data_IF_031370910956
#
_entry.id   IF_031370910956
#
_cell.length_a   1.000
_cell.length_b   1.000
_cell.length_c   1.000
_cell.angle_alpha   90.00
_cell.angle_beta   90.00
_cell.angle_gamma   90.00
#
_symmetry.space_group_name_H-M   'P 1'
#
loop_
_entity.id
_entity.type
_entity.pdbx_description
1 polymer ?
#
# COMPACT_ATOMS: atom_id res chain seq x y z
N UNK A 1 -4.30 -7.89 17.85
CA UNK A 1 -5.99 -8.06 16.54
C UNK A 1 -5.41 -8.26 15.22
N UNK A 2 -4.60 -7.58 14.39
CA UNK A 2 -4.33 -7.32 13.25
C UNK A 2 -3.27 -8.96 12.76
N UNK A 3 -2.64 -8.64 14.05
CA UNK A 3 -1.92 -10.08 13.56
C UNK A 3 -2.50 -11.01 14.51
N UNK A 4 -3.02 -11.26 15.25
CA UNK A 4 -3.64 -12.55 15.61
C UNK A 4 -3.57 -13.74 14.94
N UNK A 5 -3.01 -15.43 15.75
CA UNK A 5 -2.82 -16.29 15.07
C UNK A 5 -4.38 -16.84 14.69
N UNK A 6 -5.57 -16.52 15.70
CA UNK A 6 -6.94 -16.97 14.94
C UNK A 6 -7.20 -16.02 13.76
N UNK A 7 -7.93 -16.51 13.00
CA UNK A 7 -7.78 -16.00 11.49
C UNK A 7 -9.59 -15.13 11.88
N UNK A 8 -10.35 -15.63 12.38
CA UNK A 8 -11.60 -15.02 12.83
C UNK A 8 -11.48 -13.56 13.19
N UNK A 9 -10.43 -13.95 14.26
CA UNK A 9 -10.33 -12.64 15.17
C UNK A 9 -9.40 -11.70 14.05
N UNK A 10 -8.14 -11.96 13.59
CA UNK A 10 -7.66 -10.87 12.17
C UNK A 10 -8.92 -10.38 11.49
N UNK A 11 -10.09 -10.89 10.81
CA UNK A 11 -10.75 -10.72 9.86
C UNK A 11 -11.80 -9.71 10.58
N UNK A 12 -11.84 -9.99 11.29
CA UNK A 12 -13.33 -9.13 12.79
C UNK A 12 -12.21 -7.54 12.60
N UNK A 13 -10.97 -8.15 13.34
CA UNK A 13 -10.50 -6.59 13.50
C UNK A 13 -9.91 -5.58 12.22
N UNK A 14 -9.62 -6.46 10.59
CA UNK A 14 -9.23 -5.83 9.61
C UNK A 14 -10.61 -5.26 9.33
N UNK A 15 -11.64 -5.53 9.22
CA UNK A 15 -13.17 -4.95 9.09
C UNK A 15 -13.57 -4.24 9.61
N UNK A 16 -13.41 -4.11 10.99
CA UNK A 16 -13.52 -2.84 11.79
C UNK A 16 -12.33 -1.49 10.97
N UNK A 17 -11.02 -2.43 10.82
CA UNK A 17 -10.14 -1.10 10.29
C UNK A 17 -10.81 -0.39 9.59
N UNK A 18 -11.49 -1.36 8.28
CA UNK A 18 -12.43 -1.08 6.75
C UNK A 18 -13.24 0.27 6.99
N UNK A 19 -13.86 -0.34 8.20
CA UNK A 19 -14.87 0.67 8.31
C UNK A 19 -14.20 1.65 8.85
N UNK A 20 -13.77 1.76 9.77
CA UNK A 20 -12.91 3.18 10.19
C UNK A 20 -12.24 3.62 9.13
N UNK A 21 -11.72 3.46 8.24
CA UNK A 21 -10.87 4.06 6.97
C UNK A 21 -11.98 5.00 5.99
N UNK A 22 -12.96 3.60 5.59
CA UNK A 22 -13.87 3.85 5.09
C UNK A 22 -15.12 5.32 5.43
N UNK A 23 -14.85 5.48 6.36
CA UNK A 23 -16.05 6.53 7.60
C UNK A 23 -14.96 7.53 7.77
N UNK A 24 -13.39 7.71 7.70
CA UNK A 24 -12.59 9.28 8.00
C UNK A 24 -11.62 9.24 7.10
N UNK A 25 -12.31 8.80 5.88
CA UNK A 25 -11.28 8.90 4.75
C UNK A 25 -10.83 10.21 4.12
N UNK A 26 -11.96 10.77 4.84
CA UNK A 26 -12.26 12.53 3.94
C UNK A 26 -11.68 13.96 5.40
N UNK A 27 -11.76 13.11 6.43
CA UNK A 27 -11.33 13.81 7.43
C UNK A 27 -10.08 13.45 8.27
N UNK A 28 -9.46 12.30 8.80
CA UNK A 28 -8.53 12.02 9.26
C UNK A 28 -7.34 11.30 8.36
N UNK A 29 -7.49 11.48 7.40
CA UNK A 29 -6.44 11.21 6.40
C UNK A 29 -4.77 11.37 7.37
N UNK A 30 -4.44 12.70 8.14
CA UNK A 30 -2.89 13.01 8.78
C UNK A 30 -2.96 12.20 9.85
N UNK A 31 -4.38 11.54 10.55
CA UNK A 31 -4.06 10.94 11.66
C UNK A 31 -4.22 9.38 10.98
N UNK A 32 -4.54 8.89 10.00
CA UNK A 32 -4.56 7.16 9.23
C UNK A 32 -3.32 7.04 8.94
N UNK A 33 -3.03 7.85 8.03
CA UNK A 33 -1.80 7.72 6.93
C UNK A 33 -0.72 7.38 7.41
N UNK A 34 -0.07 7.91 9.07
CA UNK A 34 1.54 7.63 9.59
C UNK A 34 1.34 6.23 10.02
N UNK A 35 0.06 5.66 10.56
CA UNK A 35 0.36 4.32 11.06
C UNK A 35 0.30 3.40 9.81
N UNK A 36 -0.34 3.58 8.89
CA UNK A 36 -0.55 2.82 7.34
C UNK A 36 0.31 2.72 6.59
N UNK A 37 1.42 3.34 6.85
CA UNK A 37 2.38 3.88 6.21
C UNK A 37 3.44 3.11 7.24
N UNK A 38 3.61 3.66 8.39
CA UNK A 38 4.79 2.48 9.58
C UNK A 38 4.10 0.95 9.54
N UNK A 39 2.85 0.26 9.25
CA UNK A 39 2.62 -0.61 8.66
C UNK A 39 2.91 -1.60 7.44
N UNK A 40 3.02 -0.46 6.74
CA UNK A 40 4.01 -1.71 5.60
C UNK A 40 5.24 -2.19 5.74
N UNK A 41 5.65 -1.52 6.79
CA UNK A 41 7.39 -1.90 7.19
C UNK A 41 7.39 -2.95 8.70
N UNK A 42 6.26 -3.34 8.69
CA UNK A 42 5.99 -4.04 10.01
C UNK A 42 6.81 -5.36 9.89
N UNK A 43 7.41 -5.78 10.96
CA UNK A 43 8.17 -7.38 10.48
C UNK A 43 7.42 -8.18 10.79
N UNK A 44 6.05 -7.92 11.49
CA UNK A 44 4.84 -9.16 10.70
C UNK A 44 4.19 -8.80 9.82
N UNK A 45 4.63 -9.47 8.93
CA UNK A 45 3.61 -10.16 7.85
C UNK A 45 2.18 -9.81 7.45
N UNK A 46 1.39 -9.98 8.90
CA UNK A 46 -0.21 -10.09 8.91
C UNK A 46 -0.62 -8.62 9.09
N UNK A 47 0.24 -7.87 9.65
CA UNK A 47 0.27 -6.42 9.75
C UNK A 47 0.32 -5.85 8.76
N UNK A 48 1.55 -5.89 8.36
CA UNK A 48 2.15 -5.63 6.54
C UNK A 48 0.69 -6.06 5.23
N UNK A 49 -0.11 -7.08 5.53
CA UNK A 49 -0.84 -7.54 4.66
C UNK A 49 -2.05 -6.25 4.53
N UNK A 50 -2.33 -6.73 6.29
CA UNK A 50 -3.49 -5.67 6.74
C UNK A 50 -3.69 -4.16 6.68
N UNK A 51 -2.26 -3.52 6.95
CA UNK A 51 -2.04 -2.38 6.18
C UNK A 51 -1.98 -1.70 4.83
N UNK A 52 -1.15 -2.73 4.21
CA UNK A 52 -1.35 -2.85 2.67
C UNK A 52 -3.38 -2.69 2.19
N UNK A 53 -4.04 -3.48 2.83
CA UNK A 53 -5.30 -3.48 2.20
C UNK A 53 -6.16 -2.40 2.85
N UNK A 54 -5.57 -1.79 4.15
CA UNK A 54 -6.31 -0.59 4.47
C UNK A 54 -6.06 0.61 3.71
N UNK A 55 -5.16 0.87 3.57
CA UNK A 55 -3.95 1.60 2.49
C UNK A 55 -4.80 1.63 1.14
N UNK A 56 -5.16 0.62 0.41
CA UNK A 56 -6.06 0.29 -0.66
C UNK A 56 -7.29 0.97 -0.63
N UNK A 57 -8.28 0.28 0.69
CA UNK A 57 -9.07 0.94 0.83
C UNK A 57 -9.39 2.85 0.86
N UNK A 58 -8.08 3.17 1.52
CA UNK A 58 -8.08 4.53 1.62
C UNK A 58 -7.86 5.41 0.44
N UNK A 59 -7.11 4.68 -0.92
CA UNK A 59 -6.60 5.09 -1.48
C UNK A 59 -7.62 5.49 -2.83
N UNK A 60 -8.75 3.99 -2.90
CA UNK A 60 -9.65 4.22 -2.72
C UNK A 60 -11.06 5.05 -3.31
N UNK A 61 -11.13 5.05 -1.80
CA UNK A 61 -12.14 6.47 -1.01
C UNK A 61 -11.35 7.74 -1.78
N UNK A 62 -10.16 7.91 -2.10
CA UNK A 62 -9.95 9.34 -1.98
C UNK A 62 -9.81 9.39 -3.51
N UNK A 63 -9.70 8.28 -4.06
CA UNK A 63 -9.24 8.84 -5.84
C UNK A 63 -10.38 8.54 -6.07
N UNK A 64 -11.97 8.20 -5.50
CA UNK A 64 -13.59 7.70 -6.10
C UNK A 64 -13.19 6.55 -7.16
N UNK A 65 -11.91 5.43 -6.94
CA UNK A 65 -11.74 4.21 -7.86
C UNK A 65 -12.52 3.07 -7.17
N UNK A 66 -12.82 2.29 -7.83
CA UNK A 66 -13.57 0.68 -7.05
C UNK A 66 -12.55 -0.01 -6.98
N UNK A 67 -11.78 -0.62 -6.03
CA UNK A 67 -11.25 -1.51 -5.55
C UNK A 67 -11.63 -2.88 -5.84
N UNK A 68 -12.80 -3.36 -6.43
CA UNK A 68 -13.43 -4.39 -7.43
C UNK A 68 -12.98 -4.94 -8.40
N UNK A 69 -11.93 -4.12 -8.77
CA UNK A 69 -11.71 -4.64 -10.10
C UNK A 69 -10.49 -5.78 -10.21
N UNK A 70 -11.18 -7.10 -11.29
CA UNK A 70 -10.48 -8.03 -11.10
C UNK A 70 -9.03 -7.71 -11.52
N UNK A 71 -7.77 -8.45 -10.88
CA UNK A 71 -6.50 -7.78 -11.47
C UNK A 71 -6.09 -9.24 -11.77
N UNK A 72 -6.62 -10.44 -11.53
CA UNK A 72 -5.82 -12.20 -11.75
C UNK A 72 -6.23 -12.25 -13.24
N UNK A 73 -6.55 -11.61 -14.20
CA UNK A 73 -6.05 -11.96 -15.90
C UNK A 73 -5.50 -10.84 -16.59
N UNK A 74 -5.06 -10.01 -15.83
CA UNK A 74 -4.16 -8.73 -16.07
C UNK A 74 -2.62 -8.83 -16.25
N UNK A 75 -1.42 -9.05 -16.92
CA UNK A 75 -0.37 -9.38 -17.28
C UNK A 75 0.07 -7.90 -16.12
N UNK A 76 1.26 -8.82 -15.33
CA UNK A 76 2.11 -7.77 -14.64
C UNK A 76 1.94 -6.35 -14.34
N UNK A 77 2.09 -5.77 -15.67
CA UNK A 77 2.41 -4.38 -16.52
C UNK A 77 1.11 -3.82 -16.31
N UNK A 78 -0.17 -4.85 -16.63
CA UNK A 78 -1.48 -4.16 -16.95
C UNK A 78 -1.76 -3.60 -15.86
N UNK A 79 -2.41 -2.30 -16.28
CA UNK A 79 -2.54 -1.00 -14.81
C UNK A 79 -3.75 -0.51 -15.38
N UNK A 80 -4.57 -0.19 -14.37
CA UNK A 80 -6.34 0.10 -14.21
C UNK A 80 -6.44 1.58 -13.71
N UNK A 81 -5.08 2.27 -13.08
CA UNK A 81 -5.26 3.44 -12.47
C UNK A 81 -5.44 4.58 -13.92
N UNK A 82 -5.99 5.65 -13.68
CA UNK A 82 -6.72 6.75 -14.60
C UNK A 82 -5.43 7.73 -14.15
N UNK A 83 -5.22 9.09 -14.68
CA UNK A 83 -4.50 10.03 -14.88
C UNK A 83 -5.41 10.75 -13.99
N UNK A 84 -6.54 10.89 -14.03
CA UNK A 84 -7.70 11.52 -12.74
C UNK A 84 -7.03 11.28 -11.92
N UNK A 85 -7.77 10.02 -10.99
CA UNK A 85 -7.46 9.00 -10.03
C UNK A 85 -5.59 9.80 -9.31
N UNK A 86 -5.02 9.50 -10.20
CA UNK A 86 -3.39 9.77 -10.06
C UNK A 86 -3.58 11.20 -9.25
N UNK A 87 -3.78 12.61 -9.93
CA UNK A 87 -4.26 13.89 -9.55
C UNK A 87 -5.10 13.55 -8.58
N UNK A 88 -5.96 13.01 -7.92
CA UNK A 88 -6.54 13.83 -7.12
C UNK A 88 -5.95 13.00 -5.69
N UNK A 89 -5.54 11.44 -6.08
CA UNK A 89 -4.37 11.38 -4.65
C UNK A 89 -3.12 12.10 -4.27
N UNK A 90 -2.55 12.68 -5.58
CA UNK A 90 -1.05 13.76 -5.43
C UNK A 90 -2.16 15.02 -4.48
N UNK A 91 -2.94 15.23 -5.07
CA UNK A 91 -3.97 16.69 -4.33
C UNK A 91 -3.89 16.49 -3.23
N UNK A 92 -4.50 15.38 -2.57
CA UNK A 92 -5.07 14.77 -1.40
C UNK A 92 -4.17 14.71 -0.18
N UNK A 93 -3.41 13.89 -0.66
CA UNK A 93 -2.25 13.56 -0.12
C UNK A 93 -0.73 14.41 0.11
N UNK A 94 -0.51 15.52 -0.84
CA UNK A 94 0.90 15.90 -1.00
C UNK A 94 2.03 14.82 -1.69
N UNK A 95 2.87 15.52 -2.47
CA UNK A 95 3.88 14.76 -3.43
C UNK A 95 4.59 13.83 -2.37
N UNK A 96 4.94 14.50 -0.98
CA UNK A 96 6.20 14.05 -0.96
C UNK A 96 5.22 12.50 0.15
N UNK A 97 4.22 12.64 0.81
CA UNK A 97 3.49 11.59 1.16
C UNK A 97 2.56 10.48 0.16
N UNK A 98 2.15 11.14 -0.85
CA UNK A 98 2.36 10.04 -2.02
C UNK A 98 3.38 9.30 -2.64
N UNK A 99 4.71 9.60 -2.72
CA UNK A 99 5.56 8.99 -3.10
C UNK A 99 6.14 7.83 -2.16
N UNK A 100 6.12 8.44 -0.87
CA UNK A 100 6.11 7.50 0.54
C UNK A 100 5.38 6.34 0.39
N UNK A 101 4.03 6.63 0.43
CA UNK A 101 2.66 5.81 -0.03
C UNK A 101 3.19 4.60 -1.42
N UNK A 102 3.41 5.08 -2.66
CA UNK A 102 3.38 4.11 -3.65
C UNK A 102 4.95 3.52 -3.95
N UNK A 103 6.22 4.34 -2.97
CA UNK A 103 7.63 3.72 -3.18
C UNK A 103 7.04 2.15 -2.04
N UNK A 104 6.56 2.33 -1.34
CA UNK A 104 6.54 1.44 -0.34
C UNK A 104 5.20 0.23 -0.63
N UNK A 105 4.19 0.81 -1.60
CA UNK A 105 3.50 -0.26 -2.47
C UNK A 105 4.08 -1.32 -3.27
N UNK A 106 5.26 -0.40 -4.25
CA UNK A 106 6.04 -0.83 -4.92
C UNK A 106 7.14 -2.22 -4.37
N UNK A 107 7.31 -1.78 -3.27
CA UNK A 107 8.40 -2.56 -2.48
C UNK A 107 7.54 -3.45 -1.88
N UNK A 108 6.26 -3.82 -1.50
CA UNK A 108 5.54 -4.71 -0.93
C UNK A 108 5.10 -5.35 -2.17
N UNK A 109 5.55 -5.44 -3.28
CA UNK A 109 5.57 -6.23 -4.34
C UNK A 109 6.75 -7.26 -4.39
N UNK A 110 7.41 -7.10 -4.07
CA UNK A 110 8.65 -8.26 -3.40
C UNK A 110 8.76 -8.42 -2.47
N UNK A 111 7.53 -8.24 -1.37
CA UNK A 111 7.59 -9.01 -0.28
C UNK A 111 7.99 -10.69 0.02
N UNK A 112 8.26 -11.04 0.75
CA UNK A 112 8.37 -13.00 1.32
C UNK A 112 6.75 -12.95 1.32
N UNK A 113 5.97 -12.69 2.38
CA UNK A 113 4.60 -13.29 2.28
C UNK A 113 4.07 -12.87 1.06
N UNK A 114 3.46 -14.00 0.32
CA UNK A 114 2.40 -14.29 -0.54
C UNK A 114 1.35 -12.89 -0.87
N UNK A 115 0.60 -13.03 0.21
CA UNK A 115 -0.14 -12.30 0.35
C UNK A 115 -0.02 -10.70 0.37
N UNK A 116 1.38 -10.49 0.88
CA UNK A 116 1.36 -8.94 1.24
C UNK A 116 1.78 -8.57 -0.46
N UNK A 117 2.72 -9.26 -1.54
CA UNK A 117 2.79 -9.31 -2.75
C UNK A 117 1.42 -9.06 -3.26
N UNK A 118 0.57 -10.10 -3.14
CA UNK A 118 -0.95 -10.05 -3.87
C UNK A 118 -1.71 -8.64 -3.70
N UNK A 119 -1.45 -8.38 -2.65
CA UNK A 119 -2.82 -7.38 -2.10
C UNK A 119 -1.97 -5.68 -2.49
N UNK A 120 -0.28 -6.29 -2.43
CA UNK A 120 0.40 -4.86 -3.13
C UNK A 120 0.17 -4.57 -4.51
N UNK A 121 0.31 -5.42 -5.00
CA UNK A 121 0.24 -5.53 -6.44
C UNK A 121 -1.02 -5.37 -7.28
N UNK A 122 -2.02 -5.81 -6.49
CA UNK A 122 -3.25 -5.53 -6.50
C UNK A 122 -3.91 -3.83 -6.36
N UNK A 123 -3.37 -3.20 -5.54
CA UNK A 123 -3.54 -1.54 -5.16
C UNK A 123 -2.55 -1.11 -6.25
N UNK A 124 -1.26 -1.44 -6.34
CA UNK A 124 -0.53 -0.38 -7.31
C UNK A 124 -1.67 -0.38 -8.85
N UNK A 125 -1.69 -2.18 -9.34
CA UNK A 125 -2.51 -2.04 -10.47
C UNK A 125 -3.97 -0.78 -10.60
N UNK A 126 -4.62 -0.92 -9.48
CA UNK A 126 -5.58 0.02 -9.49
C UNK A 126 -5.36 1.53 -9.28
N UNK A 127 -4.13 2.26 -8.72
CA UNK A 127 -4.00 3.38 -8.42
C UNK A 127 -2.70 3.94 -9.35
N UNK A 128 -1.91 3.22 -10.07
CA UNK A 128 -1.00 3.79 -10.99
C UNK A 128 -1.52 3.42 -12.45
N UNK A 129 -1.73 4.05 -13.18
CA UNK A 129 -1.49 4.23 -14.14
C UNK A 129 -0.40 4.02 -15.35
N UNK A 130 0.15 3.93 -14.97
CA UNK A 130 1.65 4.17 -15.68
C UNK A 130 3.03 3.73 -15.18
N UNK A 131 3.34 2.37 -15.03
CA UNK A 131 4.94 1.77 -13.63
C UNK A 131 5.84 3.01 -13.91
N UNK A 132 6.23 2.60 -15.47
CA UNK A 132 7.60 3.20 -15.58
C UNK A 132 7.54 4.62 -15.50
N UNK A 133 6.88 5.47 -15.51
CA UNK A 133 6.65 6.88 -15.42
C UNK A 133 6.87 7.03 -13.65
N UNK A 134 6.01 6.28 -12.99
CA UNK A 134 5.54 6.82 -11.90
C UNK A 134 6.79 6.54 -11.33
N UNK A 135 7.49 4.99 -11.34
CA UNK A 135 8.82 4.64 -10.14
C UNK A 135 9.78 5.79 -10.93
N UNK A 136 9.71 6.67 -11.86
CA UNK A 136 10.80 7.32 -12.38
C UNK A 136 10.64 8.69 -11.15
N UNK A 137 9.14 9.21 -11.24
CA UNK A 137 8.70 10.50 -10.20
C UNK A 137 9.20 9.46 -8.84
N UNK A 138 9.14 8.66 -8.07
CA UNK A 138 9.15 8.04 -6.63
C UNK A 138 10.40 7.85 -6.35
N UNK A 139 11.26 7.58 -7.21
CA UNK A 139 12.86 6.84 -7.35
C UNK A 139 13.96 7.70 -6.22
N UNK A 140 13.69 8.84 -6.02
CA UNK A 140 14.91 8.92 -4.86
C UNK A 140 13.95 8.45 -3.44
N UNK A 141 12.95 8.68 -2.86
CA UNK A 141 11.99 8.08 -2.10
C UNK A 141 12.11 6.29 -2.14
N UNK A 142 11.95 5.93 -2.99
CA UNK A 142 12.12 4.44 -2.98
C UNK A 142 13.79 4.53 -2.79
N UNK A 143 14.51 4.32 -3.15
CA UNK A 143 15.84 4.43 -2.61
C UNK A 143 16.30 4.86 -1.46
N UNK A 144 15.45 6.00 -0.92
CA UNK A 144 15.68 6.40 0.42
C UNK A 144 15.07 5.17 1.03
N UNK A 145 14.11 4.30 1.12
CA UNK A 145 13.23 3.47 2.25
C UNK A 145 14.17 1.89 1.66
N UNK A 146 14.69 1.67 0.47
CA UNK A 146 15.49 0.62 0.36
C UNK A 146 16.56 0.65 1.24
N UNK A 147 17.48 1.81 0.85
CA UNK A 147 18.73 2.11 2.21
C UNK A 147 18.49 1.66 3.76
N UNK A 148 17.14 2.18 4.29
CA UNK A 148 16.51 2.30 5.62
C UNK A 148 16.13 0.66 5.40
N UNK A 149 15.90 -0.33 4.52
CA UNK A 149 15.73 -1.54 4.96
C UNK A 149 16.90 -2.20 4.89
N UNK A 150 17.83 -2.31 4.14
CA UNK A 150 18.90 -2.80 3.83
C UNK A 150 20.26 -2.73 5.52
N UNK A 151 19.95 -1.71 5.70
CA UNK A 151 20.45 -1.05 6.76
C UNK A 151 20.04 -1.99 8.23
N UNK A 152 18.70 -2.68 8.09
CA UNK A 152 17.43 -3.27 8.90
C UNK A 152 18.00 -4.39 9.93
N UNK A 153 18.19 -4.57 11.25
CA UNK A 153 18.04 -6.37 11.52
C UNK A 153 17.45 -7.02 11.15
N UNK A 154 16.47 -6.63 10.48
CA UNK A 154 15.05 -7.47 10.14
C UNK A 154 15.60 -7.97 8.88
N UNK A 155 15.67 -9.71 8.92
CA UNK A 155 15.83 -10.67 7.73
C UNK A 155 15.29 -9.96 6.17
N UNK A 156 13.66 -9.99 6.56
CA UNK A 156 12.72 -9.78 5.41
C UNK A 156 12.86 -8.77 5.12
N UNK A 157 12.73 -7.42 5.76
CA UNK A 157 13.17 -6.19 5.09
C UNK A 157 14.77 -5.88 4.23
N UNK A 158 15.40 -7.18 4.43
CA UNK A 158 16.74 -6.78 3.80
C UNK A 158 16.27 -7.78 2.18
N UNK A 159 15.70 -9.00 2.73
CA UNK A 159 15.26 -9.52 1.51
C UNK A 159 14.14 -8.46 0.49
N UNK A 160 13.61 -7.74 0.92
CA UNK A 160 12.42 -7.33 0.07
C UNK A 160 13.55 -5.73 -1.00
N UNK A 161 14.25 -6.13 0.47
CA UNK A 161 14.94 -4.48 -0.33
C UNK A 161 16.43 -4.99 -1.39
N UNK A 162 16.62 -6.31 -1.64
CA UNK A 162 17.68 -6.90 -2.20
C UNK A 162 17.14 -7.30 -3.80
#
# INVERSE_FOLDING_TARGET
ALADETEFVRDTALKAGQRIVNTYADTAIELLMPELERGLFDDNWRIRYSSVQLLGDLLYRISGVSGKMTTESAGDDDTFGTETSQKVVLTRLGAERRNRVLAGLYMGRSDTALMVRQAALHVWKIIVSHTPKTLREILSTLFSLLLGCLASQSYDKRQVAA
#
